data_IF_333461835551
#
_entry.id   IF_333461835551
#
_cell.length_a   1.000
_cell.length_b   1.000
_cell.length_c   1.000
_cell.angle_alpha   90.00
_cell.angle_beta   90.00
_cell.angle_gamma   90.00
#
_symmetry.space_group_name_H-M   'P 1'
#
loop_
_entity.id
_entity.type
_entity.pdbx_description
1 polymer ?
#
# COMPACT_ATOMS: atom_id res chain seq x y z
N UNK A 1 -3.26 -2.13 -36.14
CA UNK A 1 -3.55 -3.11 -34.99
C UNK A 1 -4.51 -3.58 -34.60
N UNK A 2 -5.52 -2.62 -34.28
CA UNK A 2 -6.85 -2.84 -34.02
C UNK A 2 -8.46 -3.02 -34.66
N UNK A 3 -7.83 -2.66 -36.31
CA UNK A 3 -8.61 -2.67 -37.08
C UNK A 3 -9.02 -4.14 -37.60
N UNK A 4 -9.93 -4.36 -37.53
CA UNK A 4 -10.37 -5.97 -38.23
C UNK A 4 -9.28 -6.44 -37.89
N UNK A 5 -9.01 -6.92 -36.22
CA UNK A 5 -8.19 -8.11 -35.72
C UNK A 5 -8.33 -9.70 -35.84
N UNK A 6 -7.11 -10.62 -36.07
CA UNK A 6 -7.32 -11.45 -36.48
C UNK A 6 -6.41 -12.60 -35.50
N UNK A 7 -7.02 -13.14 -34.78
CA UNK A 7 -6.28 -14.58 -33.85
C UNK A 7 -6.06 -16.03 -34.61
N UNK A 8 -5.22 -16.72 -34.32
CA UNK A 8 -5.09 -18.12 -34.74
C UNK A 8 -4.42 -18.88 -33.24
N UNK A 9 -5.21 -20.08 -33.50
CA UNK A 9 -4.63 -20.77 -31.79
C UNK A 9 -3.77 -21.75 -32.58
N UNK A 10 -2.31 -21.94 -32.73
CA UNK A 10 -1.80 -23.17 -33.15
C UNK A 10 -1.35 -23.97 -31.82
N UNK A 11 -2.30 -25.08 -32.41
CA UNK A 11 -2.02 -26.86 -31.95
C UNK A 11 -1.32 -27.47 -32.77
N UNK A 12 0.01 -28.03 -32.02
CA UNK A 12 0.70 -29.01 -32.52
C UNK A 12 -0.28 -29.74 -33.50
N UNK A 13 0.55 -30.36 -34.64
CA UNK A 13 -0.22 -31.47 -36.05
C UNK A 13 -1.70 -30.68 -36.44
N UNK A 14 -1.98 -29.71 -36.60
CA UNK A 14 -3.34 -29.20 -36.91
C UNK A 14 -2.79 -28.19 -37.79
N UNK A 15 -3.38 -27.74 -38.77
CA UNK A 15 -2.99 -26.41 -39.58
C UNK A 15 -4.22 -25.32 -38.84
N UNK A 16 -3.36 -24.13 -38.72
CA UNK A 16 -4.15 -23.07 -37.88
C UNK A 16 -5.20 -22.53 -38.95
N UNK A 17 -6.00 -22.54 -37.78
CA UNK A 17 -7.45 -21.74 -38.78
C UNK A 17 -7.73 -20.37 -38.50
N UNK A 18 -7.21 -19.14 -39.13
CA UNK A 18 -7.42 -17.59 -38.42
C UNK A 18 -8.76 -17.77 -38.19
N UNK A 19 -9.20 -16.71 -37.24
CA UNK A 19 -10.52 -16.26 -36.93
C UNK A 19 -10.45 -14.48 -36.13
N UNK A 20 -11.81 -13.74 -36.99
CA UNK A 20 -12.01 -12.53 -36.42
C UNK A 20 -12.29 -12.16 -35.02
N UNK A 21 -11.66 -12.01 -34.19
CA UNK A 21 -12.03 -10.79 -33.10
C UNK A 21 -12.85 -9.79 -33.03
N UNK A 22 -13.64 -10.06 -32.45
CA UNK A 22 -14.68 -8.39 -32.26
C UNK A 22 -14.57 -7.99 -31.21
N UNK A 23 -14.27 -8.59 -29.90
CA UNK A 23 -14.67 -8.33 -29.07
C UNK A 23 -12.48 -8.82 -28.09
N UNK A 24 -12.07 -7.56 -27.05
CA UNK A 24 -11.35 -8.01 -26.55
C UNK A 24 -9.69 -7.25 -27.28
N UNK A 25 -8.88 -6.99 -26.40
CA UNK A 25 -7.12 -6.27 -26.38
C UNK A 25 -5.96 -7.78 -26.39
N UNK A 26 -5.23 -7.47 -27.42
CA UNK A 26 -4.47 -8.52 -27.14
C UNK A 26 -3.63 -8.39 -26.09
N UNK A 27 -3.20 -9.91 -25.55
CA UNK A 27 -2.32 -9.61 -24.62
C UNK A 27 -1.05 -9.67 -24.83
N UNK A 28 -0.38 -8.99 -23.75
CA UNK A 28 1.15 -8.81 -24.37
C UNK A 28 1.45 -7.61 -25.31
N UNK A 29 0.44 -6.96 -25.65
CA UNK A 29 0.38 -5.86 -26.54
C UNK A 29 0.83 -4.33 -25.43
N UNK A 30 1.58 -3.47 -25.94
CA UNK A 30 1.94 -2.43 -24.66
C UNK A 30 1.01 -1.71 -24.56
N UNK A 31 -0.04 -1.58 -25.96
CA UNK A 31 -1.17 -0.39 -26.14
C UNK A 31 -2.48 -1.01 -25.19
N UNK A 32 -2.68 -2.13 -25.23
CA UNK A 32 -3.66 -3.13 -24.97
C UNK A 32 -3.69 -2.05 -23.29
N UNK A 33 -3.04 -2.12 -22.19
CA UNK A 33 -3.20 -1.75 -21.12
C UNK A 33 -4.07 -0.31 -21.01
N UNK A 34 -3.73 0.33 -21.85
CA UNK A 34 -4.10 2.14 -21.94
C UNK A 34 -5.42 1.58 -22.32
N UNK A 35 -5.79 1.35 -23.38
CA UNK A 35 -6.86 0.98 -23.95
C UNK A 35 -8.15 0.83 -22.98
N UNK A 36 -7.70 -0.22 -22.14
CA UNK A 36 -8.37 -0.72 -20.65
C UNK A 36 -9.19 -0.14 -19.90
N UNK A 37 -7.71 1.17 -19.86
CA UNK A 37 -8.04 2.03 -19.03
C UNK A 37 -8.87 2.89 -19.28
N UNK A 38 -8.84 3.25 -20.59
CA UNK A 38 -9.38 4.27 -21.10
C UNK A 38 -11.22 3.66 -21.42
N UNK A 39 -11.25 2.38 -21.84
CA UNK A 39 -12.52 1.94 -21.91
C UNK A 39 -13.37 1.63 -20.53
N UNK A 40 -12.55 1.67 -19.24
CA UNK A 40 -13.36 1.47 -18.07
C UNK A 40 -13.23 2.84 -17.56
N UNK A 41 -12.89 4.01 -17.93
CA UNK A 41 -13.13 4.98 -17.25
C UNK A 41 -14.68 5.99 -17.48
N UNK A 42 -15.35 5.59 -18.42
CA UNK A 42 -16.81 6.10 -18.17
C UNK A 42 -17.66 5.20 -17.38
N UNK A 43 -17.23 4.14 -16.82
CA UNK A 43 -17.60 3.33 -15.77
C UNK A 43 -17.19 4.27 -14.65
N UNK A 44 -16.00 4.38 -14.31
CA UNK A 44 -15.95 5.23 -13.10
C UNK A 44 -16.23 6.73 -12.88
N UNK A 45 -15.98 7.10 -14.07
CA UNK A 45 -16.98 8.55 -13.99
C UNK A 45 -18.46 8.77 -13.68
N UNK A 46 -18.99 7.31 -14.73
CA UNK A 46 -20.41 7.51 -14.01
C UNK A 46 -20.86 7.16 -12.58
N UNK A 47 -20.13 6.11 -11.92
CA UNK A 47 -20.26 6.11 -10.85
C UNK A 47 -19.53 7.31 -9.79
N UNK A 48 -18.89 7.91 -9.93
CA UNK A 48 -18.18 9.25 -8.85
C UNK A 48 -19.58 10.38 -9.10
N UNK A 49 -20.18 10.12 -10.57
CA UNK A 49 -20.98 11.60 -10.50
C UNK A 49 -22.38 11.30 -9.94
N UNK A 50 -22.83 9.78 -9.72
CA UNK A 50 -24.30 9.85 -9.75
C UNK A 50 -24.57 9.68 -8.64
N UNK A 51 -25.51 10.75 -7.66
CA UNK A 51 -25.60 11.19 -6.32
C UNK A 51 -26.27 9.76 -5.80
N UNK A 52 -27.32 8.88 -6.26
CA UNK A 52 -27.70 7.83 -5.12
C UNK A 52 -26.74 7.05 -5.12
N UNK A 53 -25.42 7.01 -5.40
CA UNK A 53 -23.95 6.34 -4.92
C UNK A 53 -23.18 6.73 -3.92
N UNK A 54 -23.74 6.73 -2.85
CA UNK A 54 -23.14 7.54 -1.90
C UNK A 54 -21.78 6.67 -1.09
N UNK A 55 -21.09 7.34 -1.24
CA UNK A 55 -19.41 7.14 -1.10
C UNK A 55 -18.76 7.17 0.58
N UNK A 56 -18.20 7.12 1.07
CA UNK A 56 -17.37 8.00 2.31
C UNK A 56 -16.84 9.14 2.37
N UNK A 57 -17.92 10.28 2.34
CA UNK A 57 -17.28 11.06 2.76
C UNK A 57 -16.42 11.62 4.18
N UNK A 58 -15.45 12.47 3.64
CA UNK A 58 -14.57 12.68 4.62
C UNK A 58 -13.86 14.34 4.78
N UNK A 59 -14.02 15.33 5.31
CA UNK A 59 -13.03 16.38 5.06
C UNK A 59 -13.99 17.05 3.86
N UNK A 60 -15.22 17.27 3.66
CA UNK A 60 -15.12 17.60 2.16
C UNK A 60 -15.35 16.95 0.99
N UNK A 61 -14.78 15.51 0.88
CA UNK A 61 -14.22 14.69 -0.19
C UNK A 61 -14.70 13.50 0.06
N UNK A 62 -15.51 13.05 -0.94
CA UNK A 62 -15.93 11.84 -1.34
C UNK A 62 -15.65 10.91 -2.00
N UNK A 63 -15.12 9.46 -1.00
CA UNK A 63 -14.14 8.47 -1.70
C UNK A 63 -15.40 7.92 -2.18
N UNK A 64 -15.28 7.29 -3.39
CA UNK A 64 -16.51 6.47 -3.98
C UNK A 64 -15.84 4.99 -4.95
N UNK A 65 -14.94 5.27 -5.59
CA UNK A 65 -14.07 4.06 -6.27
C UNK A 65 -12.70 4.04 -6.59
N UNK A 66 -12.43 3.11 -6.47
CA UNK A 66 -11.00 2.83 -7.03
C UNK A 66 -10.68 1.43 -7.77
N UNK A 67 -9.50 1.65 -9.05
CA UNK A 67 -9.64 0.78 -9.66
C UNK A 67 -8.23 0.13 -10.03
N UNK A 68 -7.53 -1.02 -10.12
CA UNK A 68 -6.61 -1.17 -10.77
C UNK A 68 -6.34 -2.70 -11.46
N UNK A 69 -6.54 -1.98 -13.18
CA UNK A 69 -6.89 -3.10 -14.23
C UNK A 69 -8.37 -3.48 -13.87
N UNK A 70 -8.80 -4.54 -13.63
CA UNK A 70 -9.74 -5.10 -13.78
C UNK A 70 -10.67 -5.52 -12.33
N UNK A 71 -9.88 -4.99 -11.13
CA UNK A 71 -9.71 -5.19 -9.85
C UNK A 71 -10.61 -3.63 -9.47
N UNK A 72 -11.58 -3.41 -8.98
CA UNK A 72 -12.56 -2.58 -8.80
C UNK A 72 -12.75 -2.62 -7.29
N UNK A 73 -12.56 -1.57 -6.77
CA UNK A 73 -12.77 -1.36 -5.19
C UNK A 73 -13.37 -0.45 -4.79
N UNK A 74 -14.83 -0.24 -4.18
CA UNK A 74 -16.06 0.57 -4.27
C UNK A 74 -15.81 1.11 -2.50
N UNK A 75 -16.45 1.95 -1.95
CA UNK A 75 -16.40 2.38 -0.61
C UNK A 75 -18.05 2.91 -0.74
N UNK A 76 -18.86 2.56 -0.11
CA UNK A 76 -20.03 2.68 0.25
C UNK A 76 -20.77 3.27 1.71
N UNK A 77 -21.48 4.12 2.24
CA UNK A 77 -21.47 4.36 3.14
C UNK A 77 -23.18 4.00 3.54
N UNK A 78 -24.17 4.21 2.50
CA UNK A 78 -25.45 3.45 2.30
C UNK A 78 -25.67 2.51 1.77
N UNK A 79 -25.36 0.92 1.82
CA UNK A 79 -25.06 0.23 1.07
C UNK A 79 -26.17 -0.72 0.55
N UNK A 80 -27.70 -0.33 1.10
CA UNK A 80 -28.75 -0.93 0.33
C UNK A 80 -29.28 -0.31 -1.07
N UNK A 81 -29.25 1.16 -1.26
CA UNK A 81 -29.32 1.94 -1.95
C UNK A 81 -28.35 2.00 -3.11
N UNK A 82 -27.27 2.16 -2.42
CA UNK A 82 -25.95 2.57 -3.59
C UNK A 82 -25.88 0.97 -4.11
N UNK A 83 -25.37 0.16 -3.78
CA UNK A 83 -25.82 -1.15 -4.26
C UNK A 83 -26.81 -1.65 -5.23
N UNK A 84 -28.13 -0.92 -5.25
CA UNK A 84 -29.00 -1.75 -6.04
C UNK A 84 -28.96 -0.79 -7.64
N UNK A 85 -27.86 0.74 -6.87
CA UNK A 85 -27.67 1.95 -8.09
C UNK A 85 -26.90 1.15 -9.17
N UNK A 86 -25.81 0.89 -8.24
CA UNK A 86 -24.17 0.61 -9.06
C UNK A 86 -24.62 0.00 -9.63
N UNK A 87 -25.69 -1.12 -9.32
CA UNK A 87 -25.89 -2.64 -10.64
C UNK A 87 -26.78 -2.16 -11.67
N UNK A 88 -27.44 -1.39 -11.56
CA UNK A 88 -28.24 -0.58 -12.54
C UNK A 88 -27.38 0.21 -13.46
N UNK A 89 -26.51 0.77 -13.79
CA UNK A 89 -25.09 1.54 -13.94
C UNK A 89 -24.44 0.11 -14.32
N UNK A 90 -23.95 -1.15 -13.74
CA UNK A 90 -22.98 -1.98 -14.46
C UNK A 90 -23.69 -2.51 -15.25
N UNK A 91 -25.01 -2.66 -15.22
CA UNK A 91 -25.77 -3.58 -16.30
C UNK A 91 -25.91 -2.51 -17.26
N UNK A 92 -26.09 -1.29 -17.57
CA UNK A 92 -26.19 -0.34 -18.27
C UNK A 92 -24.73 -0.29 -19.51
N UNK A 93 -23.13 0.10 -18.83
CA UNK A 93 -22.69 -0.22 -19.20
C UNK A 93 -22.25 -1.71 -19.71
N UNK A 94 -22.63 -2.60 -18.75
CA UNK A 94 -22.36 -3.92 -19.71
C UNK A 94 -23.15 -4.19 -21.27
N UNK A 95 -24.42 -3.74 -21.18
CA UNK A 95 -24.71 -3.07 -22.55
C UNK A 95 -24.19 -2.60 -23.91
N UNK A 96 -23.14 -1.77 -23.16
CA UNK A 96 -22.39 -0.97 -24.33
C UNK A 96 -21.24 -1.01 -24.33
N UNK A 97 -20.66 -1.61 -23.46
CA UNK A 97 -19.21 -2.32 -23.51
C UNK A 97 -19.18 -3.30 -23.61
N UNK A 98 -19.49 -4.49 -23.32
CA UNK A 98 -19.63 -5.85 -23.65
C UNK A 98 -19.01 -6.16 -22.23
N UNK A 99 -18.87 -5.22 -21.10
CA UNK A 99 -18.15 -6.19 -20.04
C UNK A 99 -19.20 -6.59 -19.31
N UNK A 100 -18.97 -8.03 -18.23
CA UNK A 100 -19.74 -8.89 -17.58
C UNK A 100 -18.93 -8.89 -16.07
N UNK A 101 -20.06 -8.48 -15.03
CA UNK A 101 -19.53 -8.60 -13.93
C UNK A 101 -19.02 -10.18 -12.92
N UNK A 102 -18.25 -10.82 -12.78
CA UNK A 102 -17.68 -11.92 -11.95
C UNK A 102 -18.67 -11.76 -10.59
N UNK A 103 -19.74 -12.11 -10.84
CA UNK A 103 -20.41 -12.37 -9.24
C UNK A 103 -20.07 -12.75 -7.68
N UNK A 104 -19.40 -14.35 -8.73
CA UNK A 104 -18.87 -15.35 -7.97
C UNK A 104 -17.82 -14.69 -7.54
N UNK A 105 -17.02 -13.70 -7.94
CA UNK A 105 -15.49 -13.47 -7.12
C UNK A 105 -15.91 -11.61 -6.79
N UNK A 106 -17.71 -11.35 -6.70
CA UNK A 106 -17.36 -10.28 -6.10
C UNK A 106 -17.89 -10.77 -4.82
N UNK A 107 -17.25 -9.48 -3.58
CA UNK A 107 -17.51 -9.53 -2.51
C UNK A 107 -17.41 -8.39 -1.70
N UNK A 108 -18.31 -8.05 -0.78
CA UNK A 108 -18.31 -6.69 -0.09
C UNK A 108 -18.23 -7.53 1.39
N UNK A 109 -17.35 -6.42 1.50
CA UNK A 109 -17.13 -6.58 3.20
C UNK A 109 -17.87 -5.04 4.27
N UNK A 110 -19.16 -6.14 4.65
CA UNK A 110 -19.68 -4.53 6.20
C UNK A 110 -18.71 -4.77 6.96
N UNK A 111 -18.52 -2.86 6.96
CA UNK A 111 -17.89 -2.83 8.36
C UNK A 111 -18.34 -1.97 9.89
N UNK A 112 -18.96 -3.30 10.59
CA UNK A 112 -19.67 -2.77 11.87
C UNK A 112 -21.11 -3.31 11.69
N UNK A 113 -21.03 -3.77 10.96
CA UNK A 113 -22.62 -4.94 10.65
C UNK A 113 -22.28 -5.99 11.13
N UNK A 114 -23.58 -6.74 11.71
CA UNK A 114 -23.49 -8.35 11.79
C UNK A 114 -23.73 -9.36 11.18
N UNK A 115 -23.27 -10.70 11.02
CA UNK A 115 -23.47 -11.78 10.19
C UNK A 115 -24.75 -11.81 10.02
N UNK A 116 -26.08 -11.47 10.28
CA UNK A 116 -27.11 -11.48 9.94
C UNK A 116 -27.64 -10.60 8.57
N UNK A 117 -27.15 -8.98 8.91
CA UNK A 117 -26.87 -8.05 7.92
C UNK A 117 -26.11 -8.69 6.47
N UNK A 118 -25.34 -9.56 6.87
CA UNK A 118 -24.40 -9.73 5.56
C UNK A 118 -25.62 -10.84 4.60
N UNK A 119 -25.83 -11.98 5.45
CA UNK A 119 -26.70 -12.95 4.83
C UNK A 119 -28.11 -11.77 4.36
N UNK A 120 -28.76 -11.12 4.56
CA UNK A 120 -29.86 -10.48 3.77
C UNK A 120 -29.32 -9.28 2.93
N UNK A 121 -27.83 -8.94 2.72
CA UNK A 121 -27.32 -8.01 1.36
C UNK A 121 -27.44 -8.90 0.89
N UNK A 122 -26.70 -10.46 1.23
CA UNK A 122 -26.26 -11.28 0.06
C UNK A 122 -27.59 -12.42 -0.85
N UNK A 123 -28.27 -12.03 0.04
CA UNK A 123 -29.89 -12.81 -0.32
C UNK A 123 -30.26 -12.16 -1.33
N UNK A 124 -30.53 -10.18 -1.14
CA UNK A 124 -31.11 -9.11 -2.11
C UNK A 124 -30.34 -9.16 -3.26
N UNK A 125 -28.68 -9.01 -3.20
CA UNK A 125 -27.99 -8.66 -4.40
C UNK A 125 -26.69 -9.79 -5.01
N UNK A 126 -27.06 -11.17 -4.69
CA UNK A 126 -26.44 -12.20 -5.53
C UNK A 126 -25.06 -12.31 -5.08
N UNK A 127 -24.38 -11.46 -4.53
CA UNK A 127 -22.71 -11.95 -4.29
C UNK A 127 -22.65 -11.92 -2.90
N UNK A 128 -21.23 -12.73 -2.94
CA UNK A 128 -20.92 -12.86 -1.25
C UNK A 128 -21.18 -11.51 -0.64
N UNK A 129 -21.24 -11.58 0.58
CA UNK A 129 -21.13 -10.81 2.04
C UNK A 129 -20.49 -11.06 3.02
N UNK A 130 -18.92 -10.49 3.20
CA UNK A 130 -18.69 -10.99 4.59
C UNK A 130 -18.42 -9.64 5.92
N UNK A 131 -18.54 -10.24 6.94
CA UNK A 131 -18.21 -8.94 7.98
C UNK A 131 -16.52 -9.48 8.11
N UNK A 132 -15.91 -10.37 8.05
CA UNK A 132 -14.42 -11.00 8.40
C UNK A 132 -13.35 -9.97 7.41
N UNK A 133 -13.14 -10.18 6.81
CA UNK A 133 -12.25 -9.86 5.49
C UNK A 133 -12.78 -10.02 3.91
N UNK A 134 -11.80 -9.01 2.83
CA UNK A 134 -11.81 -9.10 1.59
C UNK A 134 -10.69 -9.39 1.33
N UNK A 135 -10.07 -9.80 0.18
CA UNK A 135 -8.52 -9.90 -0.35
C UNK A 135 -8.87 -8.82 -1.94
N UNK A 136 -7.72 -7.81 -1.97
CA UNK A 136 -7.83 -6.67 -2.87
C UNK A 136 -5.77 -6.42 -3.10
N UNK A 137 -6.03 -6.41 -4.04
CA UNK A 137 -4.48 -6.89 -4.96
C UNK A 137 -3.59 -7.55 -3.64
N UNK A 138 -4.00 -8.75 -3.84
CA UNK A 138 -3.18 -9.83 -2.99
C UNK A 138 -3.03 -9.33 -1.24
N UNK A 139 -4.07 -8.35 -0.69
CA UNK A 139 -3.40 -8.23 0.66
C UNK A 139 -5.11 -8.51 0.86
N UNK A 140 -5.30 -9.20 2.32
CA UNK A 140 -6.55 -9.13 3.09
C UNK A 140 -7.05 -8.06 3.98
N UNK A 141 -8.03 -7.30 3.88
CA UNK A 141 -8.21 -6.32 4.54
C UNK A 141 -9.59 -6.97 5.19
N UNK A 142 -9.51 -6.86 6.86
CA UNK A 142 -10.50 -7.24 7.85
C UNK A 142 -11.83 -5.92 8.11
N UNK A 143 -12.49 -6.47 8.49
CA UNK A 143 -12.88 -5.90 8.88
C UNK A 143 -12.39 -4.78 10.64
N UNK A 144 -11.43 -5.52 11.09
CA UNK A 144 -10.79 -5.11 12.07
C UNK A 144 -9.44 -4.57 12.15
N UNK A 145 -8.84 -3.87 12.56
CA UNK A 145 -7.58 -3.26 12.45
C UNK A 145 -6.66 -4.06 13.01
N UNK A 146 -7.36 -5.07 13.94
CA UNK A 146 -6.35 -5.40 14.87
C UNK A 146 -5.69 -6.82 14.64
N UNK A 147 -6.56 -7.42 13.33
CA UNK A 147 -6.24 -8.63 12.18
C UNK A 147 -5.05 -8.38 11.17
N UNK A 148 -5.05 -7.16 10.67
CA UNK A 148 -4.25 -6.80 9.33
C UNK A 148 -3.21 -7.91 9.77
N UNK A 149 -2.32 -7.52 11.04
CA UNK A 149 -1.06 -8.22 11.06
C UNK A 149 -1.64 -10.00 11.04
N UNK A 150 -2.13 -10.50 11.54
CA UNK A 150 -2.81 -12.27 11.66
C UNK A 150 -2.93 -12.42 10.20
N UNK A 151 -4.13 -11.76 9.67
CA UNK A 151 -4.33 -12.32 8.12
C UNK A 151 -3.40 -11.43 6.93
N UNK A 152 -2.15 -11.28 7.05
CA UNK A 152 -1.46 -11.02 6.01
C UNK A 152 0.43 -11.27 6.27
N UNK A 153 0.89 -10.99 7.44
CA UNK A 153 2.27 -10.84 8.05
C UNK A 153 2.14 -12.54 7.93
N UNK A 154 1.70 -13.41 9.20
CA UNK A 154 1.68 -14.47 9.98
C UNK A 154 1.75 -15.74 8.90
N UNK A 155 0.61 -15.34 7.68
CA UNK A 155 0.52 -16.57 6.81
C UNK A 155 1.77 -16.49 5.87
N UNK A 156 2.49 -15.29 5.66
CA UNK A 156 3.86 -14.64 4.23
C UNK A 156 4.85 -15.25 5.47
N UNK A 157 5.14 -15.21 6.98
CA UNK A 157 6.32 -15.37 7.74
C UNK A 157 6.39 -16.43 7.16
N UNK A 158 5.06 -17.88 7.55
CA UNK A 158 4.57 -18.86 7.72
C UNK A 158 5.56 -19.56 5.93
N UNK A 159 5.04 -18.73 5.40
CA UNK A 159 4.95 -19.84 3.93
C UNK A 159 6.33 -19.07 3.67
N UNK A 160 7.14 -18.62 4.08
CA UNK A 160 8.51 -18.16 3.93
C UNK A 160 9.53 -18.86 4.47
N UNK A 161 9.34 -19.51 6.37
CA UNK A 161 9.65 -20.10 6.81
C UNK A 161 9.91 -21.59 6.24
N UNK A 162 8.50 -22.03 5.43
CA UNK A 162 8.72 -23.32 5.05
C UNK A 162 9.51 -23.45 3.81
N UNK A 163 9.55 -22.08 2.92
CA UNK A 163 10.13 -22.00 1.60
C UNK A 163 11.76 -22.39 2.01
N UNK A 164 11.75 -22.10 2.62
CA UNK A 164 13.87 -21.56 3.32
C UNK A 164 14.22 -22.93 3.89
N UNK A 165 13.02 -23.85 4.39
CA UNK A 165 13.01 -24.75 4.87
C UNK A 165 13.58 -26.02 3.78
N UNK A 166 12.64 -26.15 2.36
CA UNK A 166 12.62 -26.36 1.67
C UNK A 166 13.84 -26.00 0.70
N UNK A 167 14.47 -24.86 0.26
CA UNK A 167 15.51 -24.65 -0.36
C UNK A 167 16.88 -24.77 1.09
N UNK A 168 17.14 -25.30 1.81
CA UNK A 168 17.81 -25.62 2.56
C UNK A 168 17.98 -26.87 2.09
N UNK A 169 17.61 -27.79 1.97
CA UNK A 169 17.44 -29.23 1.30
C UNK A 169 18.40 -29.60 0.12
N UNK A 170 18.43 -28.03 -0.55
CA UNK A 170 19.10 -28.02 -2.25
C UNK A 170 20.33 -27.71 -1.78
N UNK A 171 21.39 -28.09 -2.91
CA UNK A 171 23.67 -28.00 -2.62
C UNK A 171 22.63 -26.64 -3.35
N UNK A 172 22.87 -25.40 -2.72
CA UNK A 172 22.47 -24.21 -3.11
C UNK A 172 24.06 -23.20 -2.43
N UNK A 173 25.10 -23.02 -3.25
CA UNK A 173 26.09 -22.18 -2.69
C UNK A 173 25.87 -21.11 -1.87
N UNK A 174 26.70 -20.47 -0.67
CA UNK A 174 26.23 -19.62 0.04
C UNK A 174 26.22 -18.10 -0.67
N UNK A 175 26.43 -17.53 -2.04
CA UNK A 175 26.18 -16.44 -2.79
C UNK A 175 24.87 -17.10 -3.11
N UNK A 176 24.57 -18.08 -4.04
CA UNK A 176 23.17 -18.58 -4.45
C UNK A 176 22.28 -18.16 -3.05
N UNK A 177 22.34 -18.70 -1.86
CA UNK A 177 21.17 -18.51 -0.74
C UNK A 177 20.95 -16.84 -0.46
N UNK A 178 22.26 -16.17 -0.72
CA UNK A 178 21.71 -14.68 -0.35
C UNK A 178 21.45 -14.17 -1.58
N UNK A 179 21.32 -14.74 -2.62
CA UNK A 179 20.47 -14.17 -4.01
C UNK A 179 19.08 -14.70 -3.86
N UNK A 180 18.74 -15.61 -3.62
CA UNK A 180 17.60 -16.10 -3.17
C UNK A 180 16.44 -15.32 -2.32
N UNK A 181 17.25 -15.19 -1.29
CA UNK A 181 16.21 -14.22 -0.46
C UNK A 181 16.43 -12.39 -0.72
N UNK A 182 17.04 -11.97 -1.88
CA UNK A 182 17.18 -10.80 -2.46
C UNK A 182 16.05 -10.99 -3.45
N UNK A 183 16.03 -11.88 -3.99
CA UNK A 183 15.29 -11.96 -5.52
C UNK A 183 13.85 -13.08 -5.40
N UNK A 184 13.39 -13.55 -3.86
CA UNK A 184 12.40 -13.73 -3.58
C UNK A 184 11.27 -13.54 -2.52
N UNK A 185 12.81 -13.91 -1.41
CA UNK A 185 11.59 -13.09 0.08
C UNK A 185 11.79 -11.84 0.07
N UNK A 186 12.80 -11.03 -0.31
CA UNK A 186 12.77 -9.49 0.05
C UNK A 186 11.77 -8.75 -0.74
N UNK A 187 11.28 -9.18 -2.17
CA UNK A 187 10.25 -8.45 -2.73
C UNK A 187 8.54 -8.55 -2.33
N UNK A 188 8.38 -9.87 -1.56
CA UNK A 188 7.72 -9.99 -1.15
C UNK A 188 7.03 -9.05 0.23
N UNK A 189 8.08 -9.61 0.87
CA UNK A 189 7.47 -8.46 2.52
C UNK A 189 7.72 -7.37 2.29
N UNK A 190 8.51 -6.64 0.96
CA UNK A 190 8.67 -5.04 0.99
C UNK A 190 7.47 -4.84 0.66
N UNK A 191 6.39 -5.42 -0.32
CA UNK A 191 5.33 -5.02 -0.82
C UNK A 191 4.42 -5.08 0.58
N UNK A 192 4.23 -5.91 1.65
CA UNK A 192 3.54 -5.78 2.54
C UNK A 192 3.84 -4.36 3.48
N UNK A 193 4.96 -4.16 3.73
CA UNK A 193 5.72 -3.31 3.95
C UNK A 193 5.33 -1.63 3.33
N UNK A 194 5.00 -1.80 2.37
CA UNK A 194 5.00 -0.67 1.31
C UNK A 194 3.40 -0.45 1.46
N UNK A 195 2.55 -1.76 1.18
CA UNK A 195 0.99 -1.74 1.07
C UNK A 195 -0.03 -1.23 2.15
N UNK A 196 0.78 -2.13 3.86
CA UNK A 196 -0.23 -2.23 5.44
C UNK A 196 0.73 -0.91 6.01
N UNK A 197 -0.57 -0.10 6.68
CA UNK A 197 0.16 0.86 7.48
C UNK A 197 0.14 0.26 8.61
N UNK A 198 0.63 -0.61 9.06
CA UNK A 198 0.69 -1.30 10.31
C UNK A 198 1.94 -1.31 10.79
N UNK A 199 2.38 -1.32 12.18
CA UNK A 199 3.46 -1.45 13.07
C UNK A 199 4.45 -2.92 13.43
N UNK A 200 4.78 -3.06 12.24
CA UNK A 200 5.67 -4.52 12.28
C UNK A 200 6.13 -4.79 13.80
N UNK A 201 6.01 -5.44 14.89
CA UNK A 201 6.57 -6.13 15.93
C UNK A 201 8.35 -6.29 15.58
N UNK A 202 8.96 -6.18 16.58
CA UNK A 202 10.68 -6.05 16.03
C UNK A 202 10.99 -7.62 16.44
N UNK A 203 10.30 -8.33 17.27
CA UNK A 203 10.23 -9.62 17.79
C UNK A 203 10.07 -10.23 16.34
N UNK A 204 9.00 -9.98 15.44
CA UNK A 204 8.99 -11.06 14.25
C UNK A 204 9.81 -10.63 13.07
N UNK A 205 10.36 -9.72 12.95
CA UNK A 205 11.04 -9.26 12.31
C UNK A 205 12.52 -9.67 12.58
N UNK A 206 12.85 -9.74 13.91
CA UNK A 206 14.08 -10.71 14.09
C UNK A 206 13.81 -12.03 14.38
N UNK A 207 13.01 -13.15 14.61
CA UNK A 207 12.81 -14.07 14.11
C UNK A 207 12.42 -14.81 12.83
N UNK A 208 12.04 -13.77 12.36
CA UNK A 208 12.22 -13.96 10.52
C UNK A 208 14.17 -13.49 10.05
N UNK A 209 14.65 -12.70 10.48
CA UNK A 209 15.66 -12.72 10.06
C UNK A 209 16.91 -13.57 10.94
N UNK A 210 16.26 -14.07 11.99
CA UNK A 210 17.06 -15.41 12.30
C UNK A 210 16.94 -16.38 11.60
N UNK A 211 15.93 -16.82 10.98
CA UNK A 211 15.50 -17.76 9.95
C UNK A 211 16.57 -17.79 8.73
N UNK A 212 16.19 -16.40 8.02
CA UNK A 212 17.29 -16.14 6.90
C UNK A 212 18.23 -16.36 7.35
N UNK A 213 19.09 -16.28 8.60
CA UNK A 213 20.47 -16.01 8.80
C UNK A 213 20.65 -17.71 8.51
N UNK A 214 20.11 -18.46 9.95
CA UNK A 214 20.27 -19.87 9.47
C UNK A 214 20.43 -20.19 8.14
N UNK A 215 19.14 -20.60 7.27
CA UNK A 215 19.27 -20.27 5.99
C UNK A 215 20.42 -20.19 5.35
N UNK A 216 21.05 -19.17 5.18
CA UNK A 216 22.36 -18.38 4.36
C UNK A 216 23.48 -19.45 5.05
N UNK A 217 23.29 -19.27 6.55
CA UNK A 217 24.83 -20.77 6.57
C UNK A 217 24.66 -21.71 6.83
N UNK A 218 23.42 -22.51 6.49
CA UNK A 218 23.25 -23.77 6.05
C UNK A 218 23.20 -24.63 7.88
N UNK A 219 22.66 -23.66 8.55
CA UNK A 219 22.90 -23.49 10.13
C UNK A 219 23.51 -23.81 10.63
N UNK A 220 25.05 -23.86 10.09
CA UNK A 220 26.69 -23.28 10.63
C UNK A 220 26.87 -22.38 11.63
N UNK A 221 28.07 -21.93 12.24
CA UNK A 221 28.23 -20.99 12.99
C UNK A 221 28.60 -19.87 12.11
N UNK A 222 28.17 -18.66 12.28
CA UNK A 222 28.52 -17.61 11.32
C UNK A 222 29.92 -17.28 11.73
N UNK A 223 30.63 -17.14 10.53
CA UNK A 223 31.77 -16.76 10.27
C UNK A 223 32.16 -15.24 9.91
N UNK A 224 31.08 -14.79 9.43
CA UNK A 224 30.76 -13.34 9.56
C UNK A 224 29.65 -12.25 10.48
N UNK A 225 30.27 -10.85 10.96
CA UNK A 225 29.56 -10.59 11.94
C UNK A 225 28.01 -9.76 10.77
N UNK A 226 26.89 -9.90 11.53
CA UNK A 226 25.36 -9.50 10.45
C UNK A 226 25.62 -8.59 9.95
N UNK A 227 26.20 -6.98 10.44
CA UNK A 227 26.17 -6.03 9.98
C UNK A 227 27.43 -5.61 8.69
N UNK A 228 28.13 -6.73 8.47
CA UNK A 228 29.72 -6.75 7.30
C UNK A 228 28.56 -7.55 6.28
N UNK A 229 28.16 -8.41 6.74
CA UNK A 229 27.32 -9.11 5.57
C UNK A 229 26.49 -8.72 5.01
N UNK A 230 25.79 -7.44 5.75
CA UNK A 230 24.28 -6.31 4.89
C UNK A 230 24.98 -5.73 4.15
N UNK A 231 26.91 -5.23 4.02
CA UNK A 231 26.84 -3.83 3.41
C UNK A 231 27.30 -4.55 2.01
N UNK A 232 26.91 -3.88 1.09
CA UNK A 232 27.31 -3.88 -0.82
C UNK A 232 28.66 -4.46 -0.77
N UNK A 233 28.87 -5.70 -1.98
CA UNK A 233 29.87 -5.89 -2.07
C UNK A 233 31.21 -5.32 -2.34
N UNK A 234 31.03 -4.08 -2.89
CA UNK A 234 32.13 -2.85 -3.16
C UNK A 234 32.25 -2.65 -1.92
N UNK A 235 31.72 -2.60 -0.79
CA UNK A 235 32.25 -2.19 0.45
C UNK A 235 32.66 -3.69 1.58
N UNK A 236 33.00 -4.75 1.01
CA UNK A 236 33.21 -6.00 1.50
C UNK A 236 32.41 -6.93 2.17
N UNK A 237 30.91 -6.80 2.02
CA UNK A 237 29.72 -7.24 2.35
C UNK A 237 29.31 -8.51 1.01
N UNK A 238 28.19 -8.66 1.83
CA UNK A 238 27.75 -9.81 0.71
C UNK A 238 26.19 -8.90 0.04
N UNK A 239 25.66 -8.12 0.73
CA UNK A 239 24.48 -7.13 0.48
C UNK A 239 23.39 -8.12 1.37
N UNK A 240 23.39 -8.99 1.61
CA UNK A 240 21.99 -9.58 2.56
C UNK A 240 21.31 -8.24 2.71
N UNK A 241 20.33 -8.34 2.37
CA UNK A 241 19.45 -8.02 3.38
C UNK A 241 18.85 -7.50 4.55
N UNK A 242 19.08 -6.97 5.53
CA UNK A 242 18.45 -6.23 6.67
C UNK A 242 17.11 -6.01 6.63
N UNK A 243 16.19 -6.89 7.45
CA UNK A 243 14.35 -6.93 7.29
C UNK A 243 14.30 -5.32 7.99
N UNK A 244 14.99 -5.12 9.41
CA UNK A 244 14.54 -3.73 9.97
C UNK A 244 14.77 -2.37 9.01
N UNK A 245 16.28 -2.60 8.47
CA UNK A 245 16.45 -1.59 7.17
C UNK A 245 15.54 -1.18 6.11
N UNK A 246 14.94 -2.27 5.50
CA UNK A 246 14.07 -2.29 4.39
C UNK A 246 12.07 -2.09 5.15
N UNK A 247 12.35 -2.64 6.45
CA UNK A 247 11.10 -2.26 6.84
C UNK A 247 11.42 -0.60 7.02
N UNK A 248 11.91 -0.53 7.84
CA UNK A 248 12.52 1.40 8.13
C UNK A 248 12.47 1.94 7.06
N UNK A 249 12.91 1.73 5.64
CA UNK A 249 12.78 2.63 4.83
C UNK A 249 11.27 3.04 4.07
N UNK A 250 11.02 1.25 3.43
CA UNK A 250 9.44 1.50 3.11
C UNK A 250 8.66 2.55 4.24
N UNK A 251 8.76 2.59 5.25
CA UNK A 251 7.70 3.45 5.75
C UNK A 251 7.91 4.94 6.04
N UNK A 252 9.48 5.23 6.36
CA UNK A 252 9.72 6.59 5.54
C UNK A 252 9.75 7.07 4.17
N UNK A 253 9.69 6.07 3.06
CA UNK A 253 9.26 6.93 2.20
C UNK A 253 8.35 7.28 2.30
N UNK A 254 6.95 6.93 3.25
CA UNK A 254 5.38 6.89 3.03
C UNK A 254 5.79 8.51 3.52
N UNK A 255 6.43 8.67 5.06
CA UNK A 255 6.80 9.77 5.18
C UNK A 255 7.53 10.87 4.52
N UNK A 256 8.32 10.74 3.82
CA UNK A 256 8.73 11.71 2.81
C UNK A 256 7.23 11.61 1.71
N UNK A 257 6.14 11.11 1.29
CA UNK A 257 5.16 11.58 0.53
C UNK A 257 4.30 12.76 1.20
N UNK A 258 4.69 13.04 2.66
CA UNK A 258 3.98 13.93 3.15
C UNK A 258 4.31 15.24 3.37
N UNK A 259 5.90 15.12 2.64
CA UNK A 259 5.99 16.47 2.65
C UNK A 259 6.27 17.12 1.43
N UNK A 260 6.61 15.86 -0.14
CA UNK A 260 7.11 16.05 -0.98
C UNK A 260 5.83 16.95 -1.93
N UNK A 261 5.95 18.20 -2.61
CA UNK A 261 5.40 18.81 -2.98
C UNK A 261 5.30 18.08 -5.11
N UNK A 262 5.42 17.10 -5.06
CA UNK A 262 5.32 16.61 -6.09
C UNK A 262 4.35 15.43 -6.13
N UNK A 263 2.84 16.12 -6.62
CA UNK A 263 2.00 15.15 -7.16
C UNK A 263 0.86 15.12 -6.10
N UNK A 264 -0.51 15.50 -6.05
CA UNK A 264 -1.94 15.45 -4.82
C UNK A 264 -1.77 14.00 -5.05
N UNK A 265 -1.72 13.38 -4.14
CA UNK A 265 -2.06 11.79 -3.63
C UNK A 265 -2.80 11.97 -2.81
N UNK A 266 -3.94 11.70 -3.21
CA UNK A 266 -5.58 11.16 -2.43
C UNK A 266 -5.07 10.89 -1.03
N UNK A 267 -4.69 9.79 -1.39
CA UNK A 267 -3.90 9.49 0.45
C UNK A 267 -3.30 9.91 1.33
N UNK A 268 -2.11 10.71 1.07
CA UNK A 268 -1.66 12.19 1.58
C UNK A 268 -2.73 13.17 2.18
N UNK A 269 -3.63 13.54 1.65
CA UNK A 269 -4.29 14.16 1.75
C UNK A 269 -5.26 13.88 3.14
N UNK A 270 -6.11 12.57 2.65
CA UNK A 270 -6.82 12.20 3.75
C UNK A 270 -5.64 11.75 5.07
N UNK A 271 -4.73 11.25 4.83
CA UNK A 271 -4.13 11.45 6.10
C UNK A 271 -3.68 12.49 6.42
N UNK A 272 -3.23 13.76 6.07
CA UNK A 272 -2.93 14.75 6.51
C UNK A 272 -4.15 15.43 7.35
N UNK A 273 -5.44 15.02 6.90
CA UNK A 273 -7.02 15.58 7.13
C UNK A 273 -7.28 14.83 8.16
N UNK A 274 -6.77 13.72 8.53
CA UNK A 274 -6.72 12.91 10.08
C UNK A 274 -6.28 13.42 11.30
N UNK A 275 -5.25 14.58 10.45
CA UNK A 275 -4.62 15.05 11.91
C UNK A 275 -4.98 16.20 12.27
N UNK A 276 -4.55 17.09 13.78
CA UNK A 276 -4.78 18.28 14.36
C UNK A 276 -3.85 18.70 14.74
N UNK A 277 -2.77 19.28 15.00
CA UNK A 277 -2.92 20.56 13.60
C UNK A 277 -2.49 19.81 12.03
N UNK A 278 -3.10 20.06 11.27
CA UNK A 278 -2.56 19.84 9.74
C UNK A 278 -1.15 19.70 9.85
N UNK A 279 -0.53 18.47 9.40
CA UNK A 279 0.85 18.03 9.72
C UNK A 279 2.21 19.54 9.09
N UNK A 280 2.16 20.36 9.99
CA UNK A 280 2.97 21.16 9.72
C UNK A 280 4.72 20.64 8.95
N UNK A 281 5.17 20.82 7.57
CA UNK A 281 6.28 20.56 7.34
C UNK A 281 7.31 20.44 7.76
N UNK A 282 7.73 21.40 8.86
CA UNK A 282 8.25 21.68 9.86
C UNK A 282 8.72 20.41 11.29
N UNK A 283 7.29 19.67 10.90
CA UNK A 283 7.21 19.13 12.17
C UNK A 283 7.51 17.99 12.15
N UNK A 284 8.24 16.75 12.06
CA UNK A 284 8.78 15.72 11.89
C UNK A 284 10.71 16.09 12.63
N UNK A 285 10.60 17.66 11.70
CA UNK A 285 12.14 18.44 11.59
C UNK A 285 12.42 19.26 13.72
N UNK A 286 11.19 19.19 14.15
CA UNK A 286 11.52 19.80 15.17
C UNK A 286 11.74 18.99 16.45
N UNK A 287 12.79 19.33 17.35
CA UNK A 287 12.97 18.62 18.51
C UNK A 287 12.27 18.34 19.67
N UNK A 288 11.86 17.38 20.39
CA UNK A 288 11.23 17.49 21.65
C UNK A 288 12.33 18.44 22.26
N UNK A 289 11.93 19.65 23.49
CA UNK A 289 10.21 19.97 23.83
C UNK A 289 9.38 20.85 22.62
N UNK A 290 9.87 21.47 21.84
CA UNK A 290 9.30 22.31 20.65
C UNK A 290 8.51 21.83 20.04
N UNK A 291 8.02 20.29 19.65
CA UNK A 291 7.29 19.67 18.90
C UNK A 291 5.65 19.92 19.17
N UNK A 292 5.12 20.34 18.17
CA UNK A 292 3.39 20.60 18.50
C UNK A 292 2.94 19.06 19.11
N UNK A 293 1.85 19.05 20.12
CA UNK A 293 1.88 17.68 20.34
C UNK A 293 0.39 17.17 19.39
N UNK A 294 0.72 16.03 18.49
CA UNK A 294 -0.27 15.23 17.32
C UNK A 294 -1.28 14.86 18.51
N UNK A 295 -2.53 15.12 17.65
CA UNK A 295 -3.81 14.29 18.01
C UNK A 295 -3.98 13.50 17.02
N UNK A 296 -4.16 12.26 17.18
CA UNK A 296 -4.90 11.47 15.64
C UNK A 296 -4.94 10.27 16.22
N UNK A 297 -6.39 9.73 15.68
CA UNK A 297 -6.79 8.16 16.30
C UNK A 297 -6.61 7.47 15.01
N UNK A 298 -5.60 7.77 14.06
CA UNK A 298 -4.98 6.72 13.35
C UNK A 298 -3.95 5.90 13.33
N UNK A 299 -3.90 5.07 13.77
CA UNK A 299 -3.23 4.02 13.91
C UNK A 299 -1.55 4.37 12.94
N UNK A 300 -2.17 4.28 11.61
CA UNK A 300 -0.84 4.50 10.29
C UNK A 300 0.20 5.72 10.91
N UNK A 301 -0.87 6.65 10.97
CA UNK A 301 -0.10 8.02 11.07
C UNK A 301 0.88 8.05 12.44
N UNK A 302 0.07 7.26 13.97
CA UNK A 302 0.98 6.76 15.25
C UNK A 302 2.11 6.05 15.35
N UNK A 303 1.97 4.71 14.22
CA UNK A 303 2.67 3.68 14.17
C UNK A 303 4.00 4.70 12.93
N UNK A 304 3.61 5.59 12.12
CA UNK A 304 4.83 6.07 11.42
C UNK A 304 5.69 7.33 11.91
N UNK A 305 5.37 7.90 13.07
CA UNK A 305 5.62 9.15 13.80
C UNK A 305 6.50 8.45 15.06
N UNK A 306 6.04 7.34 15.67
CA UNK A 306 6.97 6.28 16.48
C UNK A 306 8.01 5.82 15.53
N UNK A 307 7.96 5.39 14.46
CA UNK A 307 9.27 4.96 13.67
C UNK A 307 10.00 6.08 13.14
N UNK A 308 9.91 6.72 13.04
CA UNK A 308 10.43 8.38 12.75
C UNK A 308 11.29 8.62 13.80
N UNK A 309 10.66 8.88 15.24
CA UNK A 309 11.55 9.35 16.61
C UNK A 309 12.78 8.29 16.77
N UNK A 310 12.20 7.08 16.67
CA UNK A 310 13.51 5.81 17.07
C UNK A 310 14.56 5.62 15.48
N UNK A 311 14.20 6.26 14.49
CA UNK A 311 15.63 6.11 13.70
C UNK A 311 15.63 7.95 13.57
N UNK A 312 15.12 9.04 14.08
CA UNK A 312 16.14 10.23 14.28
C UNK A 312 17.00 10.36 14.90
N UNK A 313 16.17 9.24 16.18
CA UNK A 313 17.55 9.18 17.16
C UNK A 313 18.44 8.41 17.14
N UNK A 314 18.37 7.27 16.22
CA UNK A 314 19.61 6.56 15.88
C UNK A 314 20.58 7.03 15.24
N UNK A 315 20.15 7.83 14.14
CA UNK A 315 20.93 8.44 13.27
C UNK A 315 21.05 9.55 13.04
N UNK A 316 21.27 10.28 14.89
CA UNK A 316 21.43 11.56 14.63
C UNK A 316 20.81 12.94 14.03
N UNK A 317 19.67 12.57 13.55
CA UNK A 317 19.06 12.95 12.17
C UNK A 317 18.58 14.81 12.63
N UNK A 318 19.00 14.98 14.29
CA UNK A 318 18.48 16.22 14.81
C UNK A 318 20.08 16.94 14.90
N UNK A 319 19.99 17.96 13.06
CA UNK A 319 20.65 18.93 13.01
C UNK A 319 20.31 19.92 13.16
N UNK A 320 19.59 20.15 14.45
CA UNK A 320 19.14 21.78 14.86
C UNK A 320 19.68 22.96 14.37
N UNK A 321 19.43 23.85 13.74
CA UNK A 321 18.03 24.05 13.47
C UNK A 321 17.98 23.98 11.65
N UNK A 322 16.66 23.36 11.50
CA UNK A 322 16.71 22.96 10.00
C UNK A 322 15.88 23.21 8.78
N UNK A 323 16.10 23.85 7.81
CA UNK A 323 15.40 25.04 6.79
C UNK A 323 14.30 25.43 6.81
N UNK A 324 13.73 24.08 7.13
CA UNK A 324 12.48 23.47 6.91
C UNK A 324 11.32 24.41 8.27
N UNK A 325 12.20 24.65 9.15
CA UNK A 325 11.55 24.74 10.29
C UNK A 325 11.04 26.37 10.06
N UNK A 326 9.73 26.94 10.32
CA UNK A 326 9.12 28.42 9.85
C UNK A 326 9.92 29.49 11.37
N UNK A 327 10.57 30.90 10.90
CA UNK A 327 11.73 31.63 11.73
C UNK A 327 10.34 32.49 12.24
N UNK A 328 9.26 32.69 12.10
CA UNK A 328 8.28 33.23 12.79
C UNK A 328 7.33 32.82 13.54
N UNK A 329 6.74 32.83 14.92
CA UNK A 329 5.68 31.74 15.51
C UNK A 329 6.46 30.62 16.13
N UNK A 330 7.79 30.75 15.78
CA UNK A 330 8.52 29.27 16.28
C UNK A 330 9.26 29.60 17.80
N UNK A 331 8.55 29.22 18.17
CA UNK A 331 8.72 28.97 20.35
C UNK A 331 10.33 28.83 20.53
N UNK A 332 11.21 28.01 19.61
CA UNK A 332 12.89 27.67 19.15
C UNK A 332 13.54 29.00 18.64
N UNK A 333 12.79 29.65 18.10
CA UNK A 333 13.65 31.38 17.73
C UNK A 333 12.67 32.38 18.81
N UNK A 334 13.07 32.40 20.61
CA UNK A 334 12.28 33.43 21.12
C UNK A 334 13.35 34.69 20.98
N UNK A 335 14.43 34.65 20.61
CA UNK A 335 15.22 35.91 20.44
C UNK A 335 15.51 36.94 19.52
N UNK A 336 14.87 36.26 18.21
CA UNK A 336 14.90 37.17 16.90
C UNK A 336 13.38 38.04 17.22
N UNK A 337 12.63 37.52 17.49
CA UNK A 337 10.44 38.03 17.41
C UNK A 337 10.95 38.84 18.32
N UNK A 338 11.70 38.78 19.67
CA UNK A 338 11.76 39.96 21.02
C UNK A 338 12.69 41.38 20.82
N UNK A 339 13.45 41.26 19.98
CA UNK A 339 14.10 42.62 19.89
C UNK A 339 14.32 43.11 17.94
N UNK A 340 12.81 43.83 17.54
CA UNK A 340 13.50 45.24 17.04
C UNK A 340 13.49 45.50 15.30
N UNK A 341 14.14 43.87 14.92
CA UNK A 341 14.10 44.04 13.35
C UNK A 341 12.99 43.51 12.44
N UNK A 342 11.94 42.75 12.31
CA UNK A 342 11.21 41.85 11.71
C UNK A 342 9.78 42.73 11.75
N UNK A 343 9.49 43.58 13.22
CA UNK A 343 8.35 44.28 13.35
C UNK A 343 8.02 45.06 12.27
N UNK A 344 9.17 45.93 11.83
CA UNK A 344 9.14 46.97 10.99
C UNK A 344 8.56 46.14 9.32
N UNK A 345 8.80 45.42 9.16
CA UNK A 345 8.50 44.46 7.72
C UNK A 345 6.86 44.33 7.56
N UNK A 346 6.10 45.86 7.06
CA UNK A 346 5.35 45.50 6.79
C UNK A 346 4.85 45.44 5.15
N UNK A 347 4.63 44.15 4.06
CA UNK A 347 4.59 44.54 2.97
C UNK A 347 3.54 45.77 2.45
N UNK A 348 4.10 45.79 1.85
CA UNK A 348 3.64 47.08 0.65
C UNK A 348 3.47 46.08 -0.49
#
# INVERSE_FOLDING_TARGET
MYDMPVAQVVVPGTPPRPFRLTNGTRQGCPLSPLLFALSLEPLLSAVRADPLIAGVAYRGEEYKVSAYADDVLLSLTCPVPSVARLLEVLDRFSGVAGYKVNMTKSTALLVGASDGDAGIMEHRHGFCTTTESISYLGVRIPGSHSEIFTLNYAPLIQCIKSDLDRWAKLHISWLGRVHCIKMNVLPRLLYLFQALPISVTQSDLTSLQTAIDAFVWDNKRHRVARQTLFRPRAAGGMGLPSLLSYYRAARLAQIVAWHSPMGARRWVDLESSMMSPDLPQFWLWTSPPYRPTLRTECPAIVAAVKLWDSVAVKCDLTSYPSPLTPILRNEEFPRACARSLLACWKMR
#
